data_IF_749277716317
#
_entry.id   IF_749277716317
#
_cell.length_a   1.000
_cell.length_b   1.000
_cell.length_c   1.000
_cell.angle_alpha   90.00
_cell.angle_beta   90.00
_cell.angle_gamma   90.00
#
_symmetry.space_group_name_H-M   'P 1'
#
loop_
_entity.id
_entity.type
_entity.pdbx_description
1 polymer ?
#
# COMPACT_ATOMS: atom_id res chain seq x y z
N UNK A 1 11.28 -4.53 -6.89
CA UNK A 1 11.51 -3.52 -5.76
C UNK A 1 11.18 -2.18 -4.72
N UNK A 2 9.94 -1.96 -3.86
CA UNK A 2 10.01 -1.21 -2.99
C UNK A 2 11.26 -0.04 -3.13
N UNK A 3 11.48 0.49 -3.69
CA UNK A 3 12.32 1.76 -4.00
C UNK A 3 11.95 3.08 -3.12
N UNK A 4 11.30 2.85 -1.59
CA UNK A 4 10.69 4.00 -0.71
C UNK A 4 11.54 5.18 -1.26
N UNK A 5 12.87 5.38 -1.26
CA UNK A 5 13.65 6.65 -2.03
C UNK A 5 13.85 6.96 -3.53
N UNK A 6 13.12 6.55 -4.37
CA UNK A 6 13.00 6.59 -5.66
C UNK A 6 11.45 7.06 -5.86
N UNK A 7 10.92 8.41 -5.57
CA UNK A 7 9.93 8.87 -5.63
C UNK A 7 9.25 8.68 -7.12
N UNK A 8 7.43 8.97 -7.56
CA UNK A 8 7.29 8.99 -8.46
C UNK A 8 6.23 9.50 -8.52
N UNK A 9 5.79 10.44 -7.47
CA UNK A 9 4.73 11.60 -7.23
C UNK A 9 4.92 12.27 -6.03
N UNK A 10 4.65 13.78 -6.56
CA UNK A 10 5.19 15.14 -5.37
C UNK A 10 5.20 14.71 -4.04
N UNK A 11 4.13 13.72 -3.44
CA UNK A 11 3.89 13.74 -2.33
C UNK A 11 5.15 12.79 -1.83
N UNK A 12 5.17 11.64 -2.23
CA UNK A 12 6.75 11.27 -1.82
C UNK A 12 7.63 11.55 -2.34
N UNK A 13 8.05 12.71 -3.02
CA UNK A 13 9.02 13.70 -3.36
C UNK A 13 9.08 14.47 -1.89
N UNK A 14 8.37 14.59 -1.67
CA UNK A 14 8.26 15.78 -0.22
C UNK A 14 8.80 14.68 0.79
N UNK A 15 8.11 13.99 1.19
CA UNK A 15 8.62 12.68 2.15
C UNK A 15 10.17 12.62 1.96
N UNK A 16 10.43 12.63 0.84
CA UNK A 16 12.19 11.90 0.56
C UNK A 16 12.93 13.18 0.82
N UNK A 17 12.72 14.63 0.43
CA UNK A 17 13.05 15.67 0.78
C UNK A 17 13.08 15.79 2.32
N UNK A 18 12.81 15.55 2.96
CA UNK A 18 12.23 15.69 4.70
C UNK A 18 13.45 14.31 5.30
N UNK A 19 13.01 12.94 4.77
CA UNK A 19 13.67 12.30 5.17
C UNK A 19 15.53 12.41 5.00
N UNK A 20 15.53 12.75 3.87
CA UNK A 20 17.18 13.44 3.71
C UNK A 20 17.75 14.47 4.27
N UNK A 21 16.85 15.50 4.67
CA UNK A 21 17.16 16.41 5.89
C UNK A 21 17.56 15.77 7.12
N UNK A 22 16.59 14.93 7.60
CA UNK A 22 16.66 14.30 8.91
C UNK A 22 17.72 13.63 9.01
N UNK A 23 17.56 12.71 8.05
CA UNK A 23 19.07 11.95 7.98
C UNK A 23 20.71 12.75 7.95
N UNK A 24 20.56 13.77 7.45
CA UNK A 24 21.48 14.66 7.70
C UNK A 24 21.79 15.14 8.81
N UNK A 25 21.12 15.51 9.40
CA UNK A 25 20.90 16.22 11.03
C UNK A 25 21.27 14.74 11.89
N UNK A 26 20.85 14.20 11.95
CA UNK A 26 21.05 12.71 12.76
C UNK A 26 22.10 12.41 12.65
N UNK A 27 22.72 11.97 11.17
CA UNK A 27 24.52 11.73 10.27
C UNK A 27 25.35 12.76 11.43
N UNK A 28 25.47 14.11 11.20
CA UNK A 28 25.97 15.10 12.01
C UNK A 28 26.22 14.85 13.37
N UNK A 29 24.93 15.22 14.04
CA UNK A 29 25.03 14.68 15.60
C UNK A 29 25.63 13.16 15.93
N UNK A 30 25.62 12.52 15.38
CA UNK A 30 25.61 10.89 15.82
C UNK A 30 27.41 11.19 15.49
N UNK A 31 28.07 11.25 14.28
CA UNK A 31 29.28 11.77 14.26
C UNK A 31 29.91 12.76 15.45
N UNK A 32 29.78 13.65 15.44
CA UNK A 32 29.77 14.77 16.70
C UNK A 32 29.85 14.04 17.82
N UNK A 33 28.90 13.16 18.23
CA UNK A 33 29.02 12.41 19.84
C UNK A 33 29.92 11.33 19.61
N UNK A 34 30.27 10.91 18.30
CA UNK A 34 31.29 9.60 18.18
C UNK A 34 32.69 10.38 18.28
N UNK A 35 33.35 11.80 17.98
CA UNK A 35 33.93 12.21 17.60
C UNK A 35 34.58 13.08 19.69
N UNK A 36 33.36 13.63 19.98
CA UNK A 36 33.78 14.00 21.03
C UNK A 36 34.04 12.34 22.67
N UNK A 37 33.20 11.35 21.93
CA UNK A 37 33.67 9.90 23.01
C UNK A 37 35.02 9.80 22.33
N UNK A 38 35.34 9.56 21.05
CA UNK A 38 36.87 9.01 20.87
C UNK A 38 37.88 9.99 21.57
N UNK A 39 37.54 11.83 21.09
CA UNK A 39 38.81 12.27 21.91
C UNK A 39 38.59 12.23 23.21
N UNK A 40 37.82 12.02 24.08
CA UNK A 40 37.69 11.85 25.56
C UNK A 40 38.24 10.35 25.89
N UNK A 41 37.86 9.39 25.38
CA UNK A 41 38.97 8.13 25.25
C UNK A 41 40.47 7.95 24.80
N UNK A 42 40.90 9.23 24.35
CA UNK A 42 42.17 9.09 23.50
C UNK A 42 42.77 10.51 24.79
N UNK A 43 42.08 11.33 25.35
CA UNK A 43 42.54 12.53 26.37
C UNK A 43 42.30 11.58 27.80
N UNK A 44 41.59 10.39 27.89
CA UNK A 44 41.59 9.89 29.56
C UNK A 44 42.73 9.38 30.19
N UNK A 45 42.71 10.08 31.43
CA UNK A 45 44.09 9.34 32.24
C UNK A 45 44.22 8.08 32.03
N UNK A 46 45.44 7.34 32.01
CA UNK A 46 45.62 6.01 31.95
C UNK A 46 45.50 6.15 33.80
N UNK A 47 45.00 5.06 34.26
CA UNK A 47 44.36 4.80 35.23
C UNK A 47 45.27 5.24 36.97
N UNK A 48 45.27 5.83 37.47
CA UNK A 48 45.90 5.97 38.41
C UNK A 48 45.78 5.07 39.71
N UNK A 49 46.71 3.89 39.93
CA UNK A 49 45.74 3.01 40.78
C UNK A 49 45.34 3.26 42.08
N UNK A 50 45.75 4.66 42.33
CA UNK A 50 45.66 5.50 43.45
C UNK A 50 44.52 6.13 43.74
N UNK A 51 43.66 6.13 42.67
CA UNK A 51 42.22 6.67 42.26
C UNK A 51 41.60 6.33 43.31
N UNK A 52 40.96 6.49 44.61
CA UNK A 52 39.26 6.80 44.85
C UNK A 52 38.57 6.51 44.49
N UNK A 53 37.44 5.26 44.27
CA UNK A 53 35.97 5.30 43.55
C UNK A 53 35.44 6.51 44.60
N UNK A 54 34.44 7.45 43.78
CA UNK A 54 34.00 8.66 44.33
C UNK A 54 34.18 10.08 44.75
N UNK A 55 36.23 10.10 44.58
CA UNK A 55 36.58 11.34 44.75
C UNK A 55 35.82 12.29 43.34
N UNK A 56 35.10 13.82 44.77
CA UNK A 56 35.11 14.53 43.61
C UNK A 56 35.57 15.02 42.83
N UNK A 57 35.01 15.59 41.70
CA UNK A 57 35.63 16.57 40.71
C UNK A 57 36.71 17.74 41.14
N UNK A 58 37.68 18.25 40.64
CA UNK A 58 38.19 19.47 41.02
C UNK A 58 37.33 20.96 41.20
N UNK A 59 37.44 21.85 41.74
CA UNK A 59 36.78 22.62 41.85
C UNK A 59 36.76 23.27 40.44
N UNK A 60 35.42 23.58 39.79
CA UNK A 60 35.71 24.27 38.37
C UNK A 60 35.12 23.30 37.49
N UNK A 61 35.92 21.98 37.76
CA UNK A 61 35.29 21.09 36.48
C UNK A 61 33.69 20.65 36.16
N UNK A 62 32.73 21.18 37.69
CA UNK A 62 31.19 20.52 37.33
C UNK A 62 31.02 21.87 36.47
N UNK A 63 31.83 23.45 36.36
CA UNK A 63 31.19 24.40 36.16
C UNK A 63 31.45 24.24 34.38
N UNK A 64 32.17 23.68 34.04
CA UNK A 64 32.78 23.55 32.52
C UNK A 64 31.35 22.01 32.41
N UNK A 65 31.93 21.29 32.80
CA UNK A 65 30.54 20.28 32.19
C UNK A 65 29.17 20.79 32.59
N UNK A 66 29.00 21.26 32.95
CA UNK A 66 27.02 21.95 33.00
C UNK A 66 27.23 22.61 31.96
N UNK A 67 28.26 23.74 31.50
CA UNK A 67 28.34 24.63 30.51
C UNK A 67 28.12 23.56 29.25
N UNK A 68 28.85 22.48 28.76
CA UNK A 68 28.76 21.36 27.88
C UNK A 68 27.76 20.97 27.57
N UNK A 69 27.33 20.65 28.75
CA UNK A 69 25.82 19.91 28.94
C UNK A 69 24.68 20.53 28.40
N UNK A 70 24.74 22.09 28.79
CA UNK A 70 23.62 22.96 28.62
C UNK A 70 23.72 23.14 27.09
N UNK A 71 24.80 23.81 26.40
CA UNK A 71 24.96 23.76 25.28
C UNK A 71 24.49 22.80 24.41
N UNK A 72 25.04 21.35 24.37
CA UNK A 72 24.72 20.66 24.12
C UNK A 72 22.71 20.26 23.90
N UNK A 73 22.13 20.28 25.47
CA UNK A 73 20.78 20.78 24.92
C UNK A 73 20.24 21.69 24.36
N UNK A 74 20.82 22.91 24.94
CA UNK A 74 20.08 24.02 23.87
C UNK A 74 19.97 23.49 22.29
N UNK A 75 21.08 22.98 21.89
CA UNK A 75 21.16 22.84 20.18
C UNK A 75 20.61 22.00 19.71
N UNK A 76 20.58 20.83 20.41
CA UNK A 76 19.74 19.58 20.40
C UNK A 76 17.79 20.55 20.64
N UNK A 77 17.78 20.86 21.32
CA UNK A 77 16.21 21.59 21.64
C UNK A 77 15.98 22.31 20.23
N UNK A 78 16.80 23.05 19.59
CA UNK A 78 16.45 23.96 18.31
C UNK A 78 16.75 22.99 17.30
N UNK A 79 17.47 22.38 17.05
CA UNK A 79 17.76 21.32 15.99
C UNK A 79 16.33 20.24 15.73
N UNK A 80 15.51 19.73 16.87
CA UNK A 80 14.06 19.30 17.16
C UNK A 80 13.30 20.03 16.90
N UNK A 81 13.34 21.04 17.35
CA UNK A 81 12.11 22.09 17.26
C UNK A 81 11.98 22.89 15.23
N UNK A 82 13.14 22.57 14.91
CA UNK A 82 13.60 22.62 13.43
C UNK A 82 12.90 21.58 12.46
N UNK A 83 13.46 20.70 12.84
CA UNK A 83 12.83 19.18 12.42
C UNK A 83 11.22 19.21 12.82
N UNK A 84 10.82 19.43 13.27
CA UNK A 84 9.31 19.45 13.74
C UNK A 84 8.49 20.57 12.65
N UNK A 85 9.12 21.50 12.42
CA UNK A 85 8.68 22.66 11.83
C UNK A 85 8.54 22.31 10.78
N UNK A 86 9.45 21.66 9.68
CA UNK A 86 9.80 21.13 8.53
C UNK A 86 8.92 19.81 8.48
N UNK A 87 8.84 18.87 9.08
CA UNK A 87 7.60 17.82 9.42
C UNK A 87 6.47 17.99 9.17
N UNK A 88 5.98 20.07 10.09
CA UNK A 88 4.61 20.41 9.74
C UNK A 88 4.40 20.98 8.46
N UNK A 89 5.33 21.42 7.88
CA UNK A 89 5.45 22.54 6.28
C UNK A 89 5.32 20.94 5.58
N UNK A 90 5.81 20.29 5.84
CA UNK A 90 5.65 19.05 4.79
C UNK A 90 4.71 17.96 4.50
N UNK A 91 3.49 18.07 6.40
CA UNK A 91 2.64 17.47 6.28
C UNK A 91 1.19 17.76 5.37
N UNK A 92 2.04 20.17 5.54
CA UNK A 92 0.47 20.49 5.01
C UNK A 92 0.92 20.69 3.29
N UNK A 93 1.95 20.69 2.78
CA UNK A 93 2.64 20.13 1.66
C UNK A 93 1.63 18.99 0.93
N UNK A 94 1.71 18.01 1.75
CA UNK A 94 1.40 16.47 1.31
C UNK A 94 -1.08 16.93 1.36
N UNK A 95 -0.90 17.52 2.04
CA UNK A 95 -2.56 18.06 1.95
C UNK A 95 -2.90 19.16 0.53
N UNK A 96 -1.69 19.50 -0.12
CA UNK A 96 -2.14 20.72 -0.92
C UNK A 96 -2.63 20.38 -2.12
N UNK A 97 -2.90 19.05 -2.65
CA UNK A 97 -2.76 18.75 -4.07
C UNK A 97 -4.59 19.50 -4.92
N UNK A 98 -4.38 19.98 -5.89
CA UNK A 98 -5.61 20.73 -6.65
C UNK A 98 -6.18 19.38 -6.80
N UNK A 99 -7.59 19.37 -6.06
CA UNK A 99 -8.76 18.36 -6.72
C UNK A 99 -9.77 18.47 -7.85
N UNK A 100 -9.78 19.56 -8.60
CA UNK A 100 -10.04 20.08 -9.73
C UNK A 100 -9.86 18.63 -10.57
N UNK A 101 -11.01 18.27 -11.07
CA UNK A 101 -10.95 17.25 -12.03
C UNK A 101 -10.15 15.66 -11.16
N UNK A 102 -10.29 15.74 -10.14
CA UNK A 102 -9.64 14.31 -9.44
C UNK A 102 -10.33 13.38 -9.81
N UNK A 103 -9.74 12.57 -10.11
CA UNK A 103 -10.15 10.51 -10.15
C UNK A 103 -10.96 10.67 -8.71
N UNK A 104 -11.77 10.04 -8.56
CA UNK A 104 -12.71 9.84 -7.44
C UNK A 104 -12.74 8.30 -7.27
N UNK A 105 -12.19 7.70 -6.13
CA UNK A 105 -11.36 6.29 -5.95
C UNK A 105 -12.37 5.58 -4.56
N UNK A 106 -12.72 4.79 -4.21
CA UNK A 106 -13.01 4.03 -3.36
C UNK A 106 -12.18 3.00 -2.89
N UNK A 107 -11.23 2.29 -2.03
CA UNK A 107 -10.85 1.80 -1.42
C UNK A 107 -11.17 0.83 0.09
N UNK A 108 -11.82 0.03 -0.12
CA UNK A 108 -12.07 -0.56 0.79
C UNK A 108 -11.46 -2.13 1.15
N UNK A 109 -10.65 -2.17 2.17
CA UNK A 109 -9.66 -3.20 2.84
C UNK A 109 -11.08 -4.19 3.54
N UNK A 110 -10.68 -5.51 3.28
CA UNK A 110 -10.92 -6.77 4.12
C UNK A 110 -9.55 -8.13 4.35
N UNK A 111 -10.10 -8.79 5.09
CA UNK A 111 -9.06 -9.57 5.32
C UNK A 111 -9.46 -10.79 4.22
N UNK A 112 -8.31 -11.09 3.08
CA UNK A 112 -7.25 -9.94 3.09
C UNK A 112 -7.05 -10.02 1.61
N UNK A 113 -7.39 -8.60 1.39
CA UNK A 113 -8.05 -8.34 -0.35
C UNK A 113 -8.45 -6.50 -0.16
N UNK A 114 -8.47 -6.27 -1.28
CA UNK A 114 -8.86 -4.63 -1.52
C UNK A 114 -9.47 -4.57 -2.57
N UNK A 115 -10.97 -4.39 -1.93
CA UNK A 115 -12.09 -4.32 -3.47
C UNK A 115 -11.33 -2.51 -3.35
N UNK A 116 -11.74 -2.49 -4.82
CA UNK A 116 -11.55 -0.47 -5.44
C UNK A 116 -12.56 -0.31 -6.56
N UNK A 117 -13.32 0.39 -5.89
CA UNK A 117 -14.57 1.34 -6.68
C UNK A 117 -13.83 2.25 -7.26
N UNK A 118 -14.67 2.44 -8.71
CA UNK A 118 -14.60 4.14 -9.05
C UNK A 118 -15.52 4.70 -9.17
N UNK A 119 -15.90 5.64 -8.60
CA UNK A 119 -17.01 6.68 -8.09
C UNK A 119 -17.38 7.48 -9.54
N UNK A 120 -18.13 7.03 -10.08
CA UNK A 120 -18.45 9.14 -10.83
C UNK A 120 -20.33 9.45 -10.20
N UNK A 121 -20.38 10.26 -10.67
CA UNK A 121 -21.40 11.46 -10.86
C UNK A 121 -22.61 10.49 -11.12
N UNK A 122 -22.50 9.82 -12.23
CA UNK A 122 -23.58 8.84 -13.31
C UNK A 122 -23.08 7.51 -13.10
N UNK A 123 -24.27 7.21 -11.88
CA UNK A 123 -24.09 5.66 -11.07
C UNK A 123 -23.54 4.58 -12.50
N UNK A 124 -24.14 4.63 -13.64
CA UNK A 124 -23.75 3.65 -14.66
C UNK A 124 -22.56 3.35 -15.18
N UNK A 125 -21.82 5.03 -14.54
CA UNK A 125 -20.39 5.03 -15.19
C UNK A 125 -19.01 4.09 -13.79
N UNK A 126 -20.04 3.77 -12.82
CA UNK A 126 -19.61 3.39 -11.71
C UNK A 126 -19.09 1.38 -12.15
N UNK A 127 -17.62 1.44 -11.38
CA UNK A 127 -17.36 0.08 -11.49
C UNK A 127 -16.54 -0.24 -10.53
N UNK A 128 -16.22 -1.89 -10.01
CA UNK A 128 -15.64 -2.61 -9.23
C UNK A 128 -14.60 -2.76 -9.52
N UNK A 129 -13.63 -2.95 -9.30
CA UNK A 129 -12.25 -3.96 -9.21
C UNK A 129 -11.52 -5.00 -7.87
N UNK A 130 -10.23 -5.24 -7.96
CA UNK A 130 -10.16 -5.74 -6.59
C UNK A 130 -8.13 -5.85 -6.92
N UNK A 131 -7.39 -5.19 -5.98
CA UNK A 131 -5.79 -5.48 -5.91
C UNK A 131 -5.19 -4.95 -6.94
N UNK A 132 -5.96 -4.35 -8.01
CA UNK A 132 -5.38 -3.28 -9.07
C UNK A 132 -6.30 -2.06 -8.57
N UNK A 133 -5.54 -1.48 -8.40
CA UNK A 133 -5.75 0.68 -8.60
C UNK A 133 -5.13 1.17 -10.04
N UNK A 134 -5.68 1.31 -11.13
CA UNK A 134 -5.32 1.47 -12.36
C UNK A 134 -5.99 3.58 -11.95
N UNK A 135 -4.87 4.03 -12.72
CA UNK A 135 -5.05 5.71 -12.31
C UNK A 135 -4.42 6.54 -13.66
N UNK A 136 -4.78 7.60 -14.10
CA UNK A 136 -3.90 8.01 -15.13
C UNK A 136 -2.58 9.19 -14.97
N UNK A 137 -1.39 9.37 -15.21
CA UNK A 137 -0.51 9.65 -14.86
C UNK A 137 -0.98 11.32 -15.08
N UNK A 138 -0.39 11.93 -14.32
CA UNK A 138 -0.66 13.93 -13.92
C UNK A 138 -1.74 14.05 -13.19
N UNK A 139 -2.74 12.95 -13.10
CA UNK A 139 -4.05 13.26 -12.79
C UNK A 139 -4.53 13.39 -11.17
N UNK A 140 -4.58 14.11 -10.70
CA UNK A 140 -5.06 13.96 -9.55
C UNK A 140 -6.04 12.87 -8.78
N UNK A 141 -5.45 11.95 -8.02
CA UNK A 141 -6.83 10.85 -7.81
C UNK A 141 -7.13 11.08 -6.23
N UNK A 142 -8.42 11.70 -5.91
CA UNK A 142 -8.80 11.19 -3.99
C UNK A 142 -9.35 9.96 -3.80
N UNK A 143 -8.51 9.28 -2.86
CA UNK A 143 -9.18 7.88 -2.67
C UNK A 143 -9.95 7.91 -0.97
N UNK A 144 -10.86 7.32 -1.30
CA UNK A 144 -11.26 7.23 0.18
C UNK A 144 -11.47 6.43 0.51
N UNK A 145 -11.24 5.94 1.95
CA UNK A 145 -10.70 4.61 2.46
C UNK A 145 -11.31 4.20 3.34
N UNK A 146 -11.98 2.79 3.66
CA UNK A 146 -12.57 2.32 4.93
C UNK A 146 -11.94 0.57 4.74
N UNK A 147 -12.51 0.37 5.77
CA UNK A 147 -12.16 -0.97 6.32
C UNK A 147 -13.37 -1.78 7.06
N UNK A 148 -13.56 -3.29 6.02
CA UNK A 148 -14.94 -4.00 6.52
C UNK A 148 -14.57 -4.78 7.02
N UNK A 149 -13.81 -4.81 8.54
CA UNK A 149 -13.54 -5.91 9.23
C UNK A 149 -12.05 -5.49 10.15
N UNK A 150 -11.11 -5.36 10.06
CA UNK A 150 -10.17 -4.71 11.25
C UNK A 150 -9.09 -3.72 10.42
N UNK A 151 -8.19 -2.87 11.32
CA UNK A 151 -7.60 -2.17 10.95
C UNK A 151 -6.47 -2.64 9.73
N UNK A 152 -6.11 -1.85 8.76
CA UNK A 152 -5.29 -2.28 7.39
C UNK A 152 -4.60 -0.50 7.20
N UNK A 153 -3.97 -0.88 6.37
CA UNK A 153 -3.50 0.89 5.67
C UNK A 153 -2.51 0.29 4.48
N UNK A 154 -3.34 1.56 3.78
CA UNK A 154 -3.11 1.88 2.52
C UNK A 154 -1.77 2.82 2.42
N UNK A 155 -0.85 1.76 1.52
CA UNK A 155 0.08 2.51 1.39
C UNK A 155 1.61 2.50 -0.02
N UNK A 156 1.34 3.24 -0.51
CA UNK A 156 2.27 3.00 -1.94
C UNK A 156 3.35 4.21 -1.71
N UNK A 157 4.88 3.20 -1.37
CA UNK A 157 5.64 3.72 -1.02
C UNK A 157 6.51 4.64 -2.31
N UNK A 158 6.16 4.62 -3.05
CA UNK A 158 6.66 5.87 -4.60
C UNK A 158 5.68 6.64 -4.67
N UNK A 159 4.65 6.84 -4.12
CA UNK A 159 3.90 7.92 -5.02
C UNK A 159 3.28 8.71 -3.46
N UNK A 160 3.10 7.92 -2.39
CA UNK A 160 2.69 8.87 -0.84
C UNK A 160 3.00 8.00 0.53
N UNK A 161 3.26 8.69 1.47
CA UNK A 161 2.88 8.44 2.94
C UNK A 161 1.87 7.12 3.13
N UNK A 162 1.88 6.16 4.19
CA UNK A 162 0.49 5.51 4.29
C UNK A 162 -0.12 6.23 5.20
N UNK A 163 -1.99 5.93 4.97
CA UNK A 163 -2.87 6.03 6.08
C UNK A 163 -3.86 5.01 5.92
N UNK A 164 -4.39 4.51 7.50
CA UNK A 164 -4.86 3.92 7.89
C UNK A 164 -6.46 3.26 7.88
N UNK A 165 -6.64 2.60 7.60
CA UNK A 165 -8.33 2.39 7.08
C UNK A 165 -8.47 1.65 8.90
N UNK A 166 -9.53 2.14 9.28
CA UNK A 166 -9.98 2.41 10.50
C UNK A 166 -11.45 2.06 10.20
N UNK A 167 -11.97 0.71 10.97
CA UNK A 167 -13.46 0.47 11.12
C UNK A 167 -14.42 1.07 11.64
N UNK A 168 -15.75 1.52 10.97
CA UNK A 168 -16.43 2.42 11.13
C UNK A 168 -16.20 3.89 10.82
N UNK A 169 -14.32 4.24 10.22
CA UNK A 169 -14.36 5.77 10.14
C UNK A 169 -13.75 5.62 8.73
N UNK A 170 -14.40 6.74 7.91
CA UNK A 170 -13.47 7.65 6.48
C UNK A 170 -12.83 8.32 6.84
N UNK A 171 -11.68 7.92 5.91
CA UNK A 171 -10.41 8.37 5.94
C UNK A 171 -10.23 8.79 3.72
N UNK A 172 -9.22 9.77 4.02
CA UNK A 172 -9.04 10.09 2.87
C UNK A 172 -7.26 10.36 2.05
N UNK A 173 -6.70 10.13 1.13
CA UNK A 173 -5.89 10.25 0.87
C UNK A 173 -5.66 10.58 -0.54
N UNK A 174 -4.80 11.42 -0.80
CA UNK A 174 -4.96 12.24 -2.06
C UNK A 174 -3.62 11.93 -3.08
N UNK A 175 -3.10 11.37 -3.87
CA UNK A 175 -2.10 10.97 -4.14
C UNK A 175 -2.31 11.33 -6.59
N UNK A 176 -0.62 11.13 -6.83
CA UNK A 176 -0.75 11.63 -8.47
C UNK A 176 1.06 10.94 -8.77
N UNK A 177 0.61 10.05 -9.69
CA UNK A 177 1.62 9.25 -10.42
C UNK A 177 2.11 10.17 -11.65
N UNK A 178 3.47 10.78 -11.24
CA UNK A 178 4.29 11.64 -12.48
C UNK A 178 4.85 10.95 -13.28
N UNK A 179 4.96 9.72 -13.27
CA UNK A 179 5.48 9.02 -14.17
C UNK A 179 4.57 7.25 -14.55
N UNK A 180 4.49 7.13 -15.50
CA UNK A 180 3.74 5.35 -16.26
C UNK A 180 4.40 4.61 -15.95
N UNK A 181 3.79 3.33 -14.81
CA UNK A 181 4.33 2.27 -14.39
C UNK A 181 3.76 1.75 -13.08
N UNK A 182 4.37 0.78 -12.60
CA UNK A 182 3.35 -0.21 -11.50
C UNK A 182 4.21 0.02 -10.59
N UNK A 183 3.70 0.41 -9.27
CA UNK A 183 4.03 0.44 -8.36
C UNK A 183 3.40 -0.40 -6.99
N UNK A 184 4.16 -1.06 -6.43
CA UNK A 184 3.58 -1.98 -5.27
C UNK A 184 3.17 -1.44 -4.00
N UNK A 185 1.99 -1.60 -3.28
CA UNK A 185 1.20 -1.69 -2.24
C UNK A 185 0.97 -2.64 -1.26
N UNK A 186 1.60 -3.03 -0.35
CA UNK A 186 1.93 -3.58 0.83
C UNK A 186 0.76 -3.14 1.55
N UNK A 187 0.14 -3.77 2.59
CA UNK A 187 -1.22 -3.54 3.96
C UNK A 187 0.01 -3.20 4.51
N UNK A 188 0.36 -1.63 5.11
CA UNK A 188 1.12 -1.17 6.63
C UNK A 188 0.58 -1.18 7.53
N UNK A 189 -0.04 -2.24 7.80
CA UNK A 189 -0.67 -2.23 9.24
C UNK A 189 -0.90 -3.66 9.54
N UNK A 190 -0.78 -4.52 10.65
CA UNK A 190 -0.78 -6.08 11.37
C UNK A 190 -2.58 -5.73 11.15
N UNK A 191 -2.78 -6.93 9.83
CA UNK A 191 -3.99 -7.16 9.70
C UNK A 191 -4.45 -8.91 10.19
N UNK A 192 -3.60 -9.50 10.46
CA UNK A 192 -3.95 -11.20 10.80
C UNK A 192 -3.20 -11.70 9.83
N UNK A 193 -3.34 -13.06 9.83
CA UNK A 193 -2.73 -14.37 9.51
C UNK A 193 -2.34 -14.06 8.06
N UNK A 194 -2.59 -13.81 7.33
CA UNK A 194 -2.27 -13.18 6.07
C UNK A 194 -1.94 -11.61 5.49
N UNK A 195 -1.18 -10.92 6.80
CA UNK A 195 -1.13 -9.66 6.37
C UNK A 195 0.41 -9.24 5.41
N UNK A 196 1.47 -10.50 5.69
CA UNK A 196 2.59 -10.24 4.63
C UNK A 196 2.21 -10.49 3.42
N UNK A 197 1.19 -11.03 3.23
CA UNK A 197 0.68 -11.40 1.48
C UNK A 197 -0.78 -10.79 1.16
N UNK A 198 -0.86 -9.64 1.64
CA UNK A 198 -1.87 -8.54 1.50
C UNK A 198 -1.49 -7.48 1.42
N UNK A 199 -1.06 -7.51 -0.59
CA UNK A 199 -0.73 -6.03 -1.50
C UNK A 199 -1.78 -5.85 -2.56
N UNK A 200 -1.77 -5.17 -3.20
CA UNK A 200 -2.06 -4.17 -4.20
C UNK A 200 -0.86 -3.64 -5.04
N UNK A 201 -1.74 -3.45 -6.81
CA UNK A 201 -0.61 -2.54 -7.70
C UNK A 201 -1.67 -1.08 -8.01
N UNK A 202 -0.74 -0.50 -8.16
CA UNK A 202 -1.33 0.96 -8.65
C UNK A 202 -0.27 0.69 -10.31
N UNK A 203 -1.09 1.09 -10.97
CA UNK A 203 -1.12 1.18 -12.65
C UNK A 203 -0.97 1.99 -12.74
N UNK A 204 0.08 3.02 -13.13
CA UNK A 204 -0.30 4.49 -13.49
C UNK A 204 -0.33 3.93 -15.54
N UNK A 205 -1.37 4.66 -15.94
CA UNK A 205 -0.89 4.46 -17.71
C UNK A 205 -1.27 5.87 -17.85
N UNK A 206 -0.38 6.42 -19.57
CA UNK A 206 -1.34 7.30 -20.02
C UNK A 206 -2.75 7.36 -20.29
N UNK A 207 -3.04 8.87 -20.17
CA UNK A 207 -4.30 9.43 -19.86
C UNK A 207 -5.20 8.35 -21.22
N UNK A 208 -4.96 8.78 -22.14
CA UNK A 208 -6.00 7.63 -23.00
C UNK A 208 -5.81 6.60 -22.71
N UNK A 209 -5.04 5.52 -22.46
CA UNK A 209 -4.90 4.47 -22.09
C UNK A 209 -5.70 3.86 -20.92
N UNK A 210 -5.65 5.25 -19.63
CA UNK A 210 -6.65 5.01 -18.81
C UNK A 210 -7.91 5.11 -19.14
N UNK A 211 -8.46 5.81 -20.00
CA UNK A 211 -9.92 6.03 -20.39
C UNK A 211 -10.19 4.66 -21.05
N UNK A 212 -9.63 4.17 -21.57
CA UNK A 212 -9.87 3.28 -22.90
C UNK A 212 -9.80 1.95 -22.04
N UNK A 213 -8.84 1.70 -20.97
CA UNK A 213 -9.30 0.86 -20.25
C UNK A 213 -10.50 1.23 -19.08
N UNK A 214 -10.73 2.27 -18.42
CA UNK A 214 -12.08 2.56 -17.32
C UNK A 214 -13.13 2.16 -18.89
N UNK A 215 -13.31 2.75 -19.79
CA UNK A 215 -14.40 2.14 -20.61
C UNK A 215 -14.67 0.76 -20.86
N UNK A 216 -13.47 0.22 -21.09
CA UNK A 216 -13.69 -1.18 -21.50
C UNK A 216 -14.22 -2.04 -19.57
N UNK A 217 -14.17 -1.35 -18.57
CA UNK A 217 -14.28 -2.00 -17.37
C UNK A 217 -15.99 -1.63 -17.12
N UNK A 218 -16.68 -0.78 -17.69
CA UNK A 218 -17.80 -0.33 -17.18
C UNK A 218 -18.52 -1.36 -18.03
N UNK A 219 -18.05 -2.18 -19.03
CA UNK A 219 -19.16 -3.35 -19.79
C UNK A 219 -19.76 -3.98 -19.03
N UNK A 220 -20.49 -4.70 -19.70
CA UNK A 220 -21.07 -5.72 -18.72
C UNK A 220 -20.03 -7.32 -19.16
N UNK A 221 -20.04 -8.37 -18.43
CA UNK A 221 -19.23 -9.69 -19.20
C UNK A 221 -19.34 -10.07 -20.15
N UNK A 222 -18.47 -10.91 -21.19
CA UNK A 222 -19.01 -10.77 -22.62
C UNK A 222 -19.55 -12.39 -22.64
N UNK A 223 -20.74 -12.63 -23.39
CA UNK A 223 -21.24 -13.98 -23.09
C UNK A 223 -20.24 -14.90 -23.91
N UNK A 224 -19.86 -15.76 -23.36
CA UNK A 224 -19.21 -17.26 -23.76
C UNK A 224 -19.97 -18.00 -25.17
N UNK A 225 -18.43 -17.59 -26.23
CA UNK A 225 -18.65 -18.18 -27.49
C UNK A 225 -18.27 -19.61 -27.70
N UNK A 226 -17.58 -20.38 -27.06
CA UNK A 226 -16.84 -21.75 -26.84
C UNK A 226 -17.75 -22.29 -25.97
N UNK A 227 -17.44 -24.22 -26.30
CA UNK A 227 -18.59 -25.23 -25.16
C UNK A 227 -17.90 -25.05 -23.97
N UNK A 228 -16.90 -24.78 -23.98
CA UNK A 228 -16.01 -25.23 -22.60
C UNK A 228 -16.74 -23.72 -21.40
N UNK A 229 -16.03 -22.37 -22.55
CA UNK A 229 -16.72 -21.33 -21.55
C UNK A 229 -18.29 -21.36 -21.05
N UNK A 230 -19.02 -21.95 -21.97
CA UNK A 230 -20.46 -21.72 -21.60
C UNK A 230 -20.36 -22.63 -20.47
N UNK A 231 -20.03 -23.64 -20.61
CA UNK A 231 -20.04 -24.87 -19.06
C UNK A 231 -19.58 -24.21 -17.70
N UNK A 232 -18.55 -23.68 -17.84
CA UNK A 232 -17.87 -22.65 -16.90
C UNK A 232 -18.66 -22.02 -16.31
N UNK A 233 -19.24 -20.89 -17.54
CA UNK A 233 -20.43 -19.99 -17.09
C UNK A 233 -21.48 -20.88 -16.33
N UNK A 234 -21.93 -21.76 -16.61
CA UNK A 234 -23.10 -22.72 -16.03
C UNK A 234 -22.54 -23.07 -14.97
N UNK A 235 -21.09 -23.47 -14.56
CA UNK A 235 -20.45 -23.70 -12.69
C UNK A 235 -20.58 -22.80 -12.59
N UNK A 236 -20.45 -22.09 -12.48
CA UNK A 236 -20.19 -20.55 -11.94
C UNK A 236 -21.33 -19.92 -11.25
N UNK A 237 -22.79 -20.06 -11.89
CA UNK A 237 -23.72 -19.52 -12.08
C UNK A 237 -24.86 -19.98 -11.34
N UNK A 238 -24.80 -21.53 -11.30
CA UNK A 238 -25.13 -22.59 -10.05
C UNK A 238 -24.61 -22.93 -9.55
N UNK A 239 -23.28 -22.53 -9.44
CA UNK A 239 -22.42 -23.17 -7.81
C UNK A 239 -22.52 -22.34 -6.83
N UNK A 240 -21.81 -22.85 -5.80
CA UNK A 240 -21.45 -21.78 -5.17
C UNK A 240 -20.59 -20.41 -5.06
N UNK A 241 -19.72 -20.11 -6.45
CA UNK A 241 -18.81 -19.27 -6.49
C UNK A 241 -19.35 -17.92 -6.34
N UNK A 242 -21.16 -17.89 -6.87
CA UNK A 242 -22.10 -16.65 -7.27
C UNK A 242 -22.65 -16.22 -6.18
N UNK A 243 -22.19 -17.01 -4.83
CA UNK A 243 -22.49 -16.57 -3.71
C UNK A 243 -21.95 -15.68 -3.06
N UNK A 244 -20.86 -15.10 -3.21
CA UNK A 244 -19.60 -14.59 -2.61
C UNK A 244 -18.94 -13.51 -3.77
N UNK A 245 -19.02 -13.69 -4.88
CA UNK A 245 -18.80 -13.00 -6.40
C UNK A 245 -19.50 -12.74 -7.02
N UNK A 246 -19.13 -11.25 -7.76
CA UNK A 246 -20.34 -10.57 -8.85
C UNK A 246 -19.27 -10.92 -10.21
N UNK A 247 -20.34 -10.80 -11.39
CA UNK A 247 -20.05 -10.86 -12.61
C UNK A 247 -21.46 -9.95 -13.25
N UNK A 248 -20.97 -8.78 -13.63
CA UNK A 248 -21.54 -7.87 -13.89
C UNK A 248 -22.28 -8.44 -15.69
N UNK A 249 -23.57 -7.83 -16.32
CA UNK A 249 -23.84 -8.53 -16.86
C UNK A 249 -25.04 -9.88 -16.32
N UNK A 250 -24.60 -10.60 -15.51
CA UNK A 250 -25.11 -12.54 -15.15
C UNK A 250 -25.90 -11.87 -13.66
N UNK A 251 -26.60 -13.50 -12.91
CA UNK A 251 -27.19 -13.13 -12.09
C UNK A 251 -26.17 -13.18 -10.73
N UNK A 252 -24.85 -13.04 -10.79
CA UNK A 252 -24.48 -13.25 -9.54
C UNK A 252 -23.74 -11.64 -9.39
N UNK A 253 -23.89 -11.26 -8.43
CA UNK A 253 -24.16 -10.15 -7.69
C UNK A 253 -24.08 -9.72 -6.32
N UNK A 254 -23.30 -10.61 -5.67
CA UNK A 254 -22.39 -11.10 -4.59
C UNK A 254 -21.44 -10.17 -4.13
N UNK A 255 -21.48 -9.51 -3.28
CA UNK A 255 -20.08 -8.08 -2.90
C UNK A 255 -19.39 -8.92 -1.44
N UNK A 256 -19.28 -10.22 -1.34
CA UNK A 256 -18.33 -10.25 0.03
C UNK A 256 -16.66 -10.88 -0.37
N UNK A 257 -16.76 -10.92 -1.68
CA UNK A 257 -15.86 -11.40 -2.31
C UNK A 257 -15.20 -10.65 -4.05
N UNK A 258 -14.25 -10.74 -4.47
CA UNK A 258 -13.71 -9.41 -5.54
C UNK A 258 -14.86 -9.85 -6.35
N UNK A 259 -15.15 -8.75 -7.17
CA UNK A 259 -15.73 -8.73 -8.67
C UNK A 259 -15.07 -9.46 -9.59
N UNK A 260 -15.90 -10.27 -10.16
CA UNK A 260 -14.57 -11.07 -11.27
C UNK A 260 -15.12 -10.87 -12.68
N UNK A 261 -16.32 -9.75 -13.08
CA UNK A 261 -16.60 -9.22 -14.55
C UNK A 261 -14.90 -8.84 -15.52
N UNK A 262 -14.16 -8.16 -15.25
CA UNK A 262 -12.71 -8.59 -15.83
C UNK A 262 -11.60 -8.89 -14.93
N UNK A 263 -11.68 -10.35 -14.62
CA UNK A 263 -10.78 -11.00 -13.86
C UNK A 263 -9.20 -11.47 -14.46
N UNK A 264 -9.62 -11.73 -16.15
CA UNK A 264 -8.82 -11.79 -16.88
C UNK A 264 -7.87 -10.58 -17.70
N UNK A 265 -7.96 -9.58 -17.37
CA UNK A 265 -7.41 -8.00 -17.42
C UNK A 265 -6.78 -7.52 -16.41
N UNK A 266 -6.37 -8.68 -15.17
CA UNK A 266 -6.12 -8.25 -13.99
C UNK A 266 -3.96 -8.78 -13.92
N UNK A 267 -3.18 -8.12 -13.20
CA UNK A 267 -2.24 -8.87 -13.80
C UNK A 267 -1.87 -9.86 -12.62
N UNK A 268 -2.28 -10.37 -11.82
CA UNK A 268 -2.28 -10.93 -10.30
C UNK A 268 -3.77 -11.59 -9.67
N UNK A 269 -3.67 -12.53 -8.64
CA UNK A 269 -4.67 -13.18 -8.21
C UNK A 269 -4.49 -12.81 -6.70
N UNK A 270 -4.88 -13.48 -5.85
CA UNK A 270 -4.83 -13.35 -4.43
C UNK A 270 -3.99 -12.66 -3.96
N UNK A 271 -4.57 -10.79 -3.97
CA UNK A 271 -4.07 -9.81 -3.45
C UNK A 271 -2.21 -9.82 -3.93
N UNK A 272 -1.95 -10.01 -4.85
CA UNK A 272 -0.70 -9.71 -5.16
C UNK A 272 0.27 -11.12 -5.08
N UNK A 273 -0.62 -12.33 -4.59
CA UNK A 273 0.12 -13.42 -4.20
C UNK A 273 0.67 -14.65 -5.68
N UNK A 274 -0.38 -14.48 -6.71
CA UNK A 274 0.28 -15.53 -7.94
C UNK A 274 -0.15 -14.46 -8.89
N UNK A 275 0.62 -15.17 -10.30
CA UNK A 275 0.69 -14.39 -11.68
C UNK A 275 -1.02 -15.00 -12.01
N UNK A 276 -1.61 -14.15 -12.84
CA UNK A 276 -2.86 -14.42 -13.47
C UNK A 276 -2.82 -14.99 -14.98
N UNK A 277 -2.08 -16.37 -14.51
CA UNK A 277 -2.08 -17.34 -15.47
C UNK A 277 -3.34 -18.35 -15.70
N UNK A 278 -3.65 -19.21 -16.36
CA UNK A 278 -4.40 -20.56 -15.88
C UNK A 278 -4.29 -21.35 -15.17
N UNK A 279 -2.93 -21.51 -14.94
CA UNK A 279 -2.69 -22.38 -14.28
C UNK A 279 -2.95 -22.30 -12.58
N UNK A 280 -2.26 -20.82 -12.19
CA UNK A 280 -2.30 -20.16 -10.92
C UNK A 280 -3.90 -19.83 -10.20
N UNK A 281 -4.38 -19.59 -11.41
CA UNK A 281 -6.02 -19.64 -11.51
C UNK A 281 -6.56 -20.95 -11.02
N UNK A 282 -6.65 -21.86 -11.71
CA UNK A 282 -6.48 -23.64 -11.47
C UNK A 282 -6.71 -24.20 -10.17
N UNK A 283 -5.09 -23.42 -9.92
CA UNK A 283 -4.33 -23.97 -8.84
C UNK A 283 -5.41 -23.28 -7.48
N UNK A 284 -5.42 -21.57 -7.70
CA UNK A 284 -6.28 -21.02 -6.84
C UNK A 284 -7.55 -21.27 -6.44
N UNK A 285 -8.31 -21.82 -7.45
CA UNK A 285 -9.60 -22.28 -7.37
C UNK A 285 -9.22 -23.77 -6.41
N UNK A 286 -8.93 -24.67 -6.76
CA UNK A 286 -9.27 -26.00 -5.97
C UNK A 286 -8.13 -25.71 -4.40
N UNK A 287 -7.52 -24.91 -4.49
CA UNK A 287 -7.26 -24.87 -3.04
C UNK A 287 -6.38 -23.71 -2.66
N UNK A 288 -7.54 -22.83 -2.48
CA UNK A 288 -6.63 -20.92 -2.09
C UNK A 288 -5.60 -21.24 -1.06
N UNK A 289 -6.16 -22.39 -0.05
CA UNK A 289 -5.62 -22.59 1.66
C UNK A 289 -4.00 -22.84 1.36
N UNK A 290 -3.43 -23.27 0.15
CA UNK A 290 -2.49 -23.76 0.09
C UNK A 290 -1.43 -22.32 -0.27
N UNK A 291 -2.23 -21.43 -0.82
CA UNK A 291 -1.49 -19.92 -0.94
C UNK A 291 -1.59 -18.76 -0.10
N UNK A 292 -2.68 -19.18 0.94
CA UNK A 292 -3.09 -17.94 1.67
C UNK A 292 -3.77 -18.64 2.86
N UNK A 293 -3.30 -19.42 3.91
CA UNK A 293 -3.92 -19.91 4.59
C UNK A 293 -4.69 -19.19 5.79
N UNK A 294 -5.97 -19.61 5.91
CA UNK A 294 -7.19 -18.64 6.59
C UNK A 294 -7.89 -17.80 5.72
N UNK A 295 -7.62 -17.78 4.67
CA UNK A 295 -8.45 -16.87 3.32
C UNK A 295 -9.94 -17.66 3.65
N UNK A 296 -11.30 -16.04 3.31
CA UNK A 296 -12.43 -16.78 3.48
C UNK A 296 -13.01 -17.77 2.51
N UNK A 297 -12.23 -17.60 1.12
CA UNK A 297 -12.35 -18.77 -0.16
C UNK A 297 -12.32 -20.05 0.37
N UNK A 298 -12.95 -21.13 0.05
CA UNK A 298 -12.88 -22.03 0.36
C UNK A 298 -12.41 -23.07 -0.71
N UNK A 299 -11.78 -24.52 -0.32
CA UNK A 299 -11.19 -25.49 -1.33
C UNK A 299 -12.34 -25.98 -2.54
N UNK A 300 -12.52 -25.58 -3.78
CA UNK A 300 -13.31 -26.36 -4.31
C UNK A 300 -12.71 -27.67 -5.19
N UNK A 301 -12.74 -28.82 -4.99
CA UNK A 301 -12.59 -29.80 -5.22
C UNK A 301 -13.61 -30.27 -6.59
N UNK A 302 -13.31 -29.97 -7.81
CA UNK A 302 -14.06 -29.91 -9.09
C UNK A 302 -13.16 -31.01 -9.99
N UNK A 303 -14.25 -31.94 -10.59
CA UNK A 303 -13.66 -32.55 -11.35
C UNK A 303 -12.55 -32.03 -12.22
N UNK A 304 -11.85 -32.52 -13.20
CA UNK A 304 -10.72 -32.01 -13.69
C UNK A 304 -11.41 -31.10 -14.90
N UNK A 305 -12.25 -31.92 -15.81
CA UNK A 305 -13.27 -30.72 -16.72
C UNK A 305 -13.80 -29.75 -16.73
N UNK A 306 -14.62 -29.92 -15.21
CA UNK A 306 -15.25 -28.71 -15.01
C UNK A 306 -14.09 -27.54 -14.23
N UNK A 307 -13.41 -27.85 -13.90
CA UNK A 307 -12.00 -26.91 -13.43
C UNK A 307 -11.70 -26.16 -14.60
N UNK A 308 -11.34 -26.85 -15.66
CA UNK A 308 -11.10 -26.37 -16.81
C UNK A 308 -11.71 -25.79 -17.97
N UNK A 309 -13.34 -26.03 -17.74
CA UNK A 309 -14.23 -25.22 -17.83
C UNK A 309 -14.63 -23.75 -17.26
N UNK A 310 -14.51 -23.82 -15.98
CA UNK A 310 -14.67 -22.63 -15.38
C UNK A 310 -13.49 -21.88 -15.33
N UNK A 311 -12.30 -22.33 -15.17
CA UNK A 311 -11.09 -21.65 -15.90
C UNK A 311 -11.18 -21.01 -17.02
N UNK A 312 -11.61 -21.32 -18.30
CA UNK A 312 -11.89 -20.94 -19.67
C UNK A 312 -12.46 -19.78 -19.83
N UNK A 313 -14.12 -19.86 -18.64
CA UNK A 313 -15.09 -19.06 -18.86
C UNK A 313 -14.29 -17.78 -18.21
N UNK A 314 -13.62 -17.32 -17.17
CA UNK A 314 -12.86 -16.98 -16.03
C UNK A 314 -11.96 -16.06 -16.87
N UNK A 315 -10.74 -16.73 -17.80
CA UNK A 315 -9.75 -16.14 -18.57
C UNK A 315 -10.79 -15.96 -19.71
N UNK A 316 -11.50 -15.77 -20.49
CA UNK A 316 -12.25 -14.62 -21.11
C UNK A 316 -12.97 -13.47 -20.72
N UNK A 317 -12.80 -13.43 -19.29
CA UNK A 317 -13.57 -12.13 -18.53
C UNK A 317 -12.31 -11.04 -18.16
N UNK A 318 -12.64 -10.38 -19.55
CA UNK A 318 -11.52 -9.26 -19.82
C UNK A 318 -11.90 -7.65 -19.82
#
# INVERSE_FOLDING_TARGET
MNAVLDPAGPQAAHIAELWWVTLAVCALVFVAVLAVLAWGLWRAPRGDPQMVPGARPAPGAEKHLIRWVTAATVISTILLSGLLVASVATDRELAQLPLTDALNVRVRAHQWWWEVTYDDPQPERMFATANELRIPVGRPVLVTLDSGDVIHSFWVPRLHGKKDLIPGRTATIQLRADKAGEYHGPCAEYCGLQHAFMAFEVIALPPEQFETWAEAQRKPAADPEDAAARRGRELFLSGSCMLCHAIHGTTANARTAPDLTHIASRTRLGAGRLANTPQDLAAWIADPQKFKPGVNMPAHLLPDDDLKALVAYLGMLK
#
